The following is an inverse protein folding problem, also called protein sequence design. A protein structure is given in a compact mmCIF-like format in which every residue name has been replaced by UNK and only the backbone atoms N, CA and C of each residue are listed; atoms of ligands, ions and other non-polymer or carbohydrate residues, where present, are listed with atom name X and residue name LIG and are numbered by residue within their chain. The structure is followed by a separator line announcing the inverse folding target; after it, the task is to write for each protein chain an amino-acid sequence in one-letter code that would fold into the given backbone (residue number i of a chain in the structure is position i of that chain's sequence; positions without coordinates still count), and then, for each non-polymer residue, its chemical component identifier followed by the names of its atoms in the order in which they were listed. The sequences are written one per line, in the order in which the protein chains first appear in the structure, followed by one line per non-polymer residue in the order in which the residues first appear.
data_IF_194708668303
#
_entry.id   IF_194708668303
#
_cell.length_a   1.000
_cell.length_b   1.000
_cell.length_c   1.000
_cell.angle_alpha   90.00
_cell.angle_beta   90.00
_cell.angle_gamma   90.00
#
_symmetry.space_group_name_H-M   'P 1'
#
loop_
_entity.id
_entity.type
_entity.pdbx_description
1 polymer ?
#
# COMPACT_ATOMS: atom_id res chain seq x y z
N UNK A 1 -5.04 5.69 -6.55
CA UNK A 1 -6.37 5.15 -5.72
C UNK A 1 -5.47 4.58 -4.60
N UNK A 2 -5.53 5.13 -3.14
CA UNK A 2 -5.29 4.66 -2.16
C UNK A 2 -5.94 3.88 -1.03
N UNK A 3 -5.50 2.78 -0.68
CA UNK A 3 -6.01 1.72 0.18
C UNK A 3 -5.38 1.96 1.72
N UNK A 4 -6.08 2.14 2.76
CA UNK A 4 -5.86 2.32 3.79
C UNK A 4 -5.73 1.02 4.50
N UNK A 5 -5.08 0.38 5.22
CA UNK A 5 -5.56 -1.03 5.47
C UNK A 5 -3.83 -1.85 6.73
N UNK A 6 -4.37 -2.26 7.88
CA UNK A 6 -3.50 -3.28 8.91
C UNK A 6 -2.41 -3.87 8.40
N UNK A 7 -1.51 -3.07 8.35
CA UNK A 7 -0.13 -3.94 7.72
C UNK A 7 0.89 -4.13 8.75
N UNK A 8 0.37 -4.04 10.38
CA UNK A 8 0.95 -4.12 11.38
C UNK A 8 0.86 -2.97 12.34
N UNK A 9 1.58 -2.88 13.44
CA UNK A 9 0.87 -1.93 14.58
C UNK A 9 1.79 -0.93 14.33
N UNK A 10 2.68 -0.77 14.30
CA UNK A 10 4.41 -0.07 14.42
C UNK A 10 4.40 0.09 12.96
N UNK A 11 5.69 0.62 13.00
CA UNK A 11 6.93 0.77 11.76
C UNK A 11 7.95 -0.40 11.83
N UNK A 12 8.14 -0.70 12.55
CA UNK A 12 8.77 -1.59 13.20
C UNK A 12 8.38 -2.87 12.74
N UNK A 13 7.23 -2.83 12.85
CA UNK A 13 6.87 -4.61 12.69
C UNK A 13 6.30 -4.81 11.11
N UNK A 14 5.86 -3.27 10.24
CA UNK A 14 5.42 -3.19 8.89
C UNK A 14 7.05 -3.77 8.47
N UNK A 15 8.17 -2.96 9.11
CA UNK A 15 9.35 -3.80 7.83
C UNK A 15 10.13 -4.48 8.34
N UNK A 16 9.67 -5.39 9.27
CA UNK A 16 9.63 -7.18 9.49
C UNK A 16 9.12 -7.67 8.86
N UNK A 17 8.21 -7.07 8.41
CA UNK A 17 6.98 -8.28 7.60
C UNK A 17 6.92 -7.98 6.17
N UNK A 18 7.38 -6.71 5.87
CA UNK A 18 7.27 -6.15 4.21
C UNK A 18 8.53 -5.00 3.50
N UNK A 19 9.75 -4.95 4.76
CA UNK A 19 10.50 -3.87 4.38
C UNK A 19 11.57 -4.91 2.68
N UNK A 20 10.83 -6.17 2.72
CA UNK A 20 11.92 -6.73 1.68
C UNK A 20 10.57 -7.37 0.76
N UNK A 21 9.73 -7.86 0.91
CA UNK A 21 8.38 -8.69 0.35
C UNK A 21 6.89 -7.79 0.48
N UNK A 22 6.54 -7.21 -0.61
CA UNK A 22 5.37 -6.66 -0.68
C UNK A 22 3.73 -7.70 0.22
N UNK A 23 3.11 -7.20 0.68
CA UNK A 23 1.88 -8.00 1.08
C UNK A 23 1.20 -8.39 0.07
N UNK A 24 0.23 -9.55 0.35
CA UNK A 24 -0.93 -9.64 -0.51
C UNK A 24 -1.79 -8.81 -0.60
N UNK A 25 -3.00 -8.33 -1.79
CA UNK A 25 -3.34 -7.72 -1.94
C UNK A 25 -4.89 -8.07 -1.36
N UNK A 26 -5.87 -7.17 -0.30
CA UNK A 26 -6.54 -8.12 0.40
C UNK A 26 -8.29 -8.07 -0.45
N UNK A 27 -8.44 -7.78 -1.60
CA UNK A 27 -9.66 -7.66 -2.14
C UNK A 27 -9.77 -7.37 -3.11
N UNK A 28 -10.85 -7.74 -3.74
CA UNK A 28 -11.31 -7.69 -5.33
C UNK A 28 -10.56 -5.87 -5.49
N UNK A 29 -10.22 -5.37 -6.94
CA UNK A 29 -9.69 -4.15 -7.40
C UNK A 29 -10.53 -3.05 -6.98
N UNK A 30 -10.34 -1.90 -6.05
CA UNK A 30 -11.38 -1.48 -5.67
C UNK A 30 -11.17 0.04 -6.77
N UNK A 31 -10.68 -0.20 -7.71
CA UNK A 31 -11.30 0.83 -8.95
C UNK A 31 -12.16 0.10 -9.81
N UNK A 32 -11.94 -0.99 -10.04
CA UNK A 32 -12.60 -1.62 -11.56
C UNK A 32 -14.05 -3.01 -10.73
N UNK A 33 -13.64 -3.45 -9.36
CA UNK A 33 -15.02 -3.72 -8.83
C UNK A 33 -14.46 -5.80 -8.91
N UNK A 34 -13.33 -6.09 -10.46
CA UNK A 34 -13.65 -7.58 -10.64
C UNK A 34 -12.41 -8.15 -10.72
N UNK A 35 -11.25 -7.31 -10.54
CA UNK A 35 -9.96 -8.23 -10.87
C UNK A 35 -9.21 -8.20 -9.96
N UNK A 36 -8.19 -9.00 -9.62
CA UNK A 36 -7.38 -9.28 -8.59
C UNK A 36 -5.54 -8.51 -9.29
N UNK A 37 -5.51 -7.43 -8.56
CA UNK A 37 -4.85 -6.46 -8.50
C UNK A 37 -3.17 -7.05 -8.99
N UNK A 38 -2.22 -6.99 -10.01
CA UNK A 38 -0.89 -7.34 -9.88
C UNK A 38 -0.07 -6.37 -9.59
N UNK A 39 1.15 -6.82 -8.43
CA UNK A 39 1.69 -6.24 -7.92
C UNK A 39 3.00 -5.15 -9.13
N UNK A 40 2.86 -4.06 -8.55
CA UNK A 40 3.89 -3.13 -9.72
C UNK A 40 4.76 -3.12 -9.20
N UNK A 41 5.16 -2.89 -8.21
CA UNK A 41 6.60 -2.35 -7.23
C UNK A 41 6.16 -1.55 -5.77
N UNK A 42 7.00 -0.84 -5.66
CA UNK A 42 7.01 0.38 -4.53
C UNK A 42 7.16 1.46 -4.60
N UNK A 43 7.26 2.43 -3.61
CA UNK A 43 8.17 3.44 -3.63
C UNK A 43 8.12 4.05 -2.29
N UNK A 44 9.73 4.82 -1.58
CA UNK A 44 9.90 4.94 -0.59
C UNK A 44 9.01 5.80 -0.38
N UNK A 45 8.75 6.09 1.53
CA UNK A 45 7.82 6.66 1.94
C UNK A 45 8.37 6.59 3.81
N UNK A 46 8.45 8.44 3.61
CA UNK A 46 8.90 8.69 5.39
C UNK A 46 7.95 8.45 5.70
N UNK A 47 8.61 7.81 6.97
CA UNK A 47 7.05 7.51 8.15
C UNK A 47 7.67 8.17 9.45
N UNK A 48 7.19 8.99 10.10
CA UNK A 48 7.81 9.18 11.98
C UNK A 48 7.13 7.85 12.76
N UNK A 49 8.06 7.65 13.43
CA UNK A 49 8.21 7.07 14.92
C UNK A 49 8.22 7.39 15.59
N UNK A 50 8.02 7.72 17.02
CA UNK A 50 8.09 7.84 18.22
C UNK A 50 9.44 8.94 18.59
N UNK A 51 10.78 8.24 17.84
CA UNK A 51 11.83 8.71 18.08
C UNK A 51 12.71 9.05 16.58
N UNK A 52 12.19 8.55 15.38
CA UNK A 52 12.93 8.79 14.55
C UNK A 52 12.07 8.97 12.67
N UNK A 53 12.92 9.48 12.07
CA UNK A 53 12.19 9.41 10.75
C UNK A 53 12.69 7.94 10.32
N UNK A 54 12.24 7.26 9.54
CA UNK A 54 12.14 6.43 8.75
C UNK A 54 12.16 6.19 7.53
N UNK A 55 12.52 5.45 5.77
CA UNK A 55 11.74 5.45 4.90
C UNK A 55 11.35 3.78 5.14
N UNK A 56 9.85 3.59 4.61
CA UNK A 56 9.33 2.47 4.61
C UNK A 56 8.76 2.63 2.96
N UNK A 57 9.03 1.35 2.09
CA UNK A 57 8.37 0.66 1.06
C UNK A 57 7.07 0.41 0.85
N UNK A 58 6.37 1.46 -0.11
CA UNK A 58 4.75 1.64 -0.12
C UNK A 58 4.31 0.95 -1.32
N UNK A 59 3.85 -0.73 -0.98
CA UNK A 59 3.63 -1.32 -1.92
C UNK A 59 2.31 -0.86 -3.32
N UNK A 60 2.55 -0.40 -4.77
CA UNK A 60 1.95 -0.20 -5.60
C UNK A 60 1.35 -1.90 -6.61
N UNK A 61 -0.08 -1.59 -6.52
CA UNK A 61 -0.40 -2.35 -7.14
C UNK A 61 -1.55 -2.18 -8.59
N UNK A 62 -1.25 -2.83 -9.81
CA UNK A 62 -2.06 -2.15 -11.02
C UNK A 62 -3.21 -2.87 -11.18
N UNK A 63 -4.21 -2.26 -11.67
CA UNK A 63 -5.40 -2.80 -11.98
C UNK A 63 -5.32 -3.59 -13.21
N UNK A 64 -5.80 -4.76 -13.47
CA UNK A 64 -6.17 -5.58 -14.97
C UNK A 64 -7.23 -5.39 -15.38
N UNK A 65 -7.90 -4.71 -15.31
CA UNK A 65 -9.37 -4.40 -15.68
C UNK A 65 -9.34 -4.73 -17.61
N UNK A 66 -9.68 -5.69 -18.36
CA UNK A 66 -9.90 -5.95 -19.86
C UNK A 66 -10.37 -4.70 -20.38
N UNK A 67 -11.36 -4.02 -19.96
CA UNK A 67 -11.59 -2.54 -20.98
C UNK A 67 -11.10 -2.17 -20.34
N UNK A 68 -9.73 -1.08 -20.01
CA UNK A 68 -8.87 -0.32 -19.78
C UNK A 68 -8.43 0.37 -21.16
N UNK A 69 -8.45 1.61 -21.00
CA UNK A 69 -8.17 2.63 -22.00
C UNK A 69 -6.66 2.81 -21.94
N UNK A 70 -5.95 2.43 -23.06
CA UNK A 70 -4.71 2.25 -23.48
C UNK A 70 -3.91 4.00 -23.01
N UNK A 71 -2.73 3.55 -21.82
CA UNK A 71 -2.01 4.23 -21.69
C UNK A 71 -2.98 5.45 -20.41
N UNK A 72 -3.92 4.56 -19.89
CA UNK A 72 -4.55 4.85 -18.81
C UNK A 72 -4.56 3.73 -17.32
N UNK A 73 -3.56 3.53 -16.93
CA UNK A 73 -2.87 2.34 -16.15
C UNK A 73 -3.37 2.94 -15.05
N UNK A 74 -4.14 2.30 -13.58
CA UNK A 74 -4.47 2.84 -12.65
C UNK A 74 -3.88 1.84 -11.89
N UNK A 75 -2.93 2.31 -10.73
CA UNK A 75 -2.75 1.98 -9.52
C UNK A 75 -3.19 1.93 -7.94
N UNK A 76 -3.13 1.38 -7.39
CA UNK A 76 -3.30 1.20 -5.98
C UNK A 76 -2.35 1.37 -4.73
N UNK A 77 -2.14 2.06 -4.44
CA UNK A 77 -1.09 2.27 -3.34
C UNK A 77 -1.66 1.55 -1.94
N UNK A 78 -0.84 0.75 -1.20
CA UNK A 78 -1.34 -0.03 0.05
C UNK A 78 -0.61 0.86 0.96
N UNK A 79 -1.43 1.49 2.33
CA UNK A 79 -0.72 2.25 2.83
C UNK A 79 -0.88 1.70 4.56
N UNK A 80 0.12 1.30 5.01
CA UNK A 80 -0.09 0.74 6.89
C UNK A 80 -0.72 2.13 7.37
N UNK A 81 -1.76 1.41 8.04
CA UNK A 81 -2.93 2.02 9.17
C UNK A 81 -1.91 3.12 10.18
N UNK A 82 -1.02 2.73 10.26
CA UNK A 82 -0.07 4.03 11.38
C UNK A 82 0.64 4.79 10.82
N UNK A 83 0.49 5.07 9.82
CA UNK A 83 1.10 6.88 8.74
C UNK A 83 -0.08 7.83 9.34
N UNK A 84 0.26 9.01 9.46
CA UNK A 84 0.31 9.79 9.65
C UNK A 84 -0.54 10.40 8.44
N UNK A 85 -1.61 11.04 8.10
CA UNK A 85 -2.92 10.78 9.41
C UNK A 85 -3.76 10.15 8.97
N UNK A 86 -3.50 9.01 9.37
CA UNK A 86 -4.07 7.55 8.86
C UNK A 86 -4.35 6.44 9.98
N UNK A 87 -3.47 7.55 11.02
CA UNK A 87 -3.50 7.09 12.14
C UNK A 87 -4.96 7.17 12.90
N UNK A 88 -5.50 6.60 13.28
CA UNK A 88 -6.59 6.63 14.33
C UNK A 88 -5.91 6.62 15.70
N UNK A 89 -5.86 7.71 16.32
CA UNK A 89 -5.82 8.37 17.31
C UNK A 89 -6.45 7.12 18.66
N UNK A 90 -5.55 6.52 18.93
CA UNK A 90 -6.34 5.56 20.50
C UNK A 90 -5.97 6.22 21.69
#
# INVERSE_FOLDING_TARGET
MVMITFLGASVKEYLDCYGEKSPDFPADCPICGSCKPHRHGHFDRWAVDADSEIQIPIYRYLCQAENKVEGQDKTISLLPNFLWPFSLHA
#
